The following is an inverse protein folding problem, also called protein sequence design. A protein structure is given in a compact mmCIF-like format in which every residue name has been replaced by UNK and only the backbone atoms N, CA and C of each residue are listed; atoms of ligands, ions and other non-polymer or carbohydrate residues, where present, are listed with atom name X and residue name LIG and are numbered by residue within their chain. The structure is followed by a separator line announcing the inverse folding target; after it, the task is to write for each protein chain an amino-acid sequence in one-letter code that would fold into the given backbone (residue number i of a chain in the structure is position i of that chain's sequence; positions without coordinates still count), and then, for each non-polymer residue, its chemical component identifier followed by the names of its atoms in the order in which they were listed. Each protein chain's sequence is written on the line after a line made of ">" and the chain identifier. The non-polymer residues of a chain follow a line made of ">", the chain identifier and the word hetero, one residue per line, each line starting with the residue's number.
data_IF_779654725655
#
_entry.id   IF_779654725655
#
_cell.length_a   1.000
_cell.length_b   1.000
_cell.length_c   1.000
_cell.angle_alpha   90.00
_cell.angle_beta   90.00
_cell.angle_gamma   90.00
#
_symmetry.space_group_name_H-M   'P 1'
#
loop_
_entity.id
_entity.type
_entity.pdbx_description
1 polymer ?
#
# COMPACT_ATOMS: atom_id res chain seq x y z
N UNK A 1 -25.98 -16.97 30.07
CA UNK A 1 -24.75 -16.56 29.35
C UNK A 1 -25.12 -16.18 27.56
N UNK A 2 -25.19 -15.18 27.39
CA UNK A 2 -24.80 -15.16 26.00
C UNK A 2 -24.30 -16.21 25.02
N UNK A 3 -24.86 -16.75 24.54
CA UNK A 3 -24.45 -17.35 22.77
C UNK A 3 -24.19 -17.12 22.02
N UNK A 4 -23.08 -16.37 21.56
CA UNK A 4 -22.57 -15.64 20.36
C UNK A 4 -23.43 -16.00 19.33
N UNK A 5 -23.85 -15.18 18.27
CA UNK A 5 -24.26 -15.79 16.96
C UNK A 5 -23.23 -15.00 15.62
N UNK A 6 -23.28 -15.62 14.79
CA UNK A 6 -22.76 -15.00 14.01
C UNK A 6 -23.55 -14.30 12.44
N UNK A 7 -23.51 -12.89 12.16
CA UNK A 7 -24.33 -12.31 11.77
C UNK A 7 -23.66 -11.70 10.27
N UNK A 8 -24.00 -11.97 9.14
CA UNK A 8 -23.66 -11.57 7.61
C UNK A 8 -24.04 -9.80 7.42
N UNK A 9 -23.60 -8.70 7.79
CA UNK A 9 -23.84 -7.52 7.24
C UNK A 9 -22.50 -7.15 6.27
N UNK A 10 -23.34 -7.04 4.60
CA UNK A 10 -21.96 -6.75 3.37
C UNK A 10 -22.03 -4.91 3.80
N UNK A 11 -23.12 -4.89 4.84
CA UNK A 11 -23.00 -3.25 4.66
C UNK A 11 -22.70 -1.97 5.96
N UNK A 12 -21.75 -3.26 6.55
CA UNK A 12 -21.45 -2.73 8.13
C UNK A 12 -21.05 -0.94 7.97
N UNK A 13 -21.21 -0.29 8.98
CA UNK A 13 -21.06 0.62 9.47
C UNK A 13 -19.07 0.61 9.94
N UNK A 14 -18.14 1.88 9.36
CA UNK A 14 -17.18 1.77 9.90
C UNK A 14 -16.64 1.77 11.22
N UNK A 15 -18.03 1.92 12.43
CA UNK A 15 -17.55 1.94 13.46
C UNK A 15 -17.47 0.66 13.65
N UNK A 16 -18.31 -0.29 13.26
CA UNK A 16 -18.38 -1.65 13.45
C UNK A 16 -17.11 -2.38 12.79
N UNK A 17 -16.39 -1.88 11.99
CA UNK A 17 -15.41 -2.57 10.88
C UNK A 17 -14.10 -1.99 12.07
N UNK A 18 -14.28 -0.89 12.53
CA UNK A 18 -13.01 -0.47 13.39
C UNK A 18 -12.72 -1.36 14.38
N UNK A 19 -13.97 -1.90 15.65
CA UNK A 19 -14.29 -2.61 16.79
C UNK A 19 -13.13 -3.95 16.25
N UNK A 20 -13.63 -4.33 14.37
CA UNK A 20 -13.11 -5.81 14.41
C UNK A 20 -11.45 -5.13 14.59
N UNK A 21 -10.74 -4.50 13.59
CA UNK A 21 -9.82 -3.80 13.82
C UNK A 21 -8.74 -3.74 15.24
N UNK A 22 -9.62 -3.14 15.94
CA UNK A 22 -9.11 -3.00 17.13
C UNK A 22 -8.48 -4.62 18.23
N UNK A 23 -9.28 -5.62 17.85
CA UNK A 23 -9.18 -6.72 18.18
C UNK A 23 -7.88 -6.97 17.61
N UNK A 24 -6.96 -7.36 16.46
CA UNK A 24 -6.29 -7.56 15.48
C UNK A 24 -5.10 -6.22 16.38
N UNK A 25 -5.70 -5.39 16.35
CA UNK A 25 -4.46 -4.21 16.82
C UNK A 25 -4.02 -4.49 18.14
N UNK A 26 -4.48 -4.74 19.17
CA UNK A 26 -4.60 -5.19 20.37
C UNK A 26 -3.55 -6.11 20.75
N UNK A 27 -3.89 -7.41 20.35
CA UNK A 27 -3.13 -8.55 19.88
C UNK A 27 -2.09 -8.11 19.24
N UNK A 28 -1.59 -7.41 17.82
CA UNK A 28 -0.48 -6.77 17.73
C UNK A 28 0.85 -6.22 17.91
N UNK A 29 -0.33 -5.37 18.96
CA UNK A 29 0.87 -4.40 20.36
C UNK A 29 1.01 -5.31 21.43
N UNK A 30 0.33 -6.26 22.00
CA UNK A 30 0.88 -7.09 22.68
C UNK A 30 2.01 -8.25 22.40
N UNK A 31 1.97 -8.52 21.13
CA UNK A 31 3.34 -9.25 20.86
C UNK A 31 4.33 -8.37 20.18
N UNK A 32 3.93 -7.58 19.82
CA UNK A 32 5.51 -6.72 19.20
C UNK A 32 6.02 -5.45 19.93
N UNK A 33 5.14 -5.07 21.15
CA UNK A 33 5.15 -3.75 21.27
C UNK A 33 4.95 -2.67 20.66
N UNK A 34 4.07 -2.63 19.12
CA UNK A 34 4.27 -1.58 18.20
C UNK A 34 3.14 -1.22 18.08
N UNK A 35 3.24 0.46 18.26
CA UNK A 35 1.91 0.97 18.17
C UNK A 35 2.01 1.66 17.05
N UNK A 36 2.94 2.02 16.29
CA UNK A 36 3.20 3.12 15.10
C UNK A 36 2.64 2.94 14.16
N UNK A 37 1.32 3.18 13.79
CA UNK A 37 1.08 3.07 12.03
C UNK A 37 0.91 4.52 11.39
N UNK A 38 1.17 4.43 10.18
CA UNK A 38 1.58 5.74 9.54
C UNK A 38 0.93 5.42 8.31
N UNK A 39 -0.24 6.34 8.30
CA UNK A 39 -0.98 6.37 6.79
C UNK A 39 -0.59 7.41 5.99
N UNK A 40 0.02 7.49 4.72
CA UNK A 40 0.89 8.56 3.75
C UNK A 40 -0.16 8.35 2.28
N UNK A 41 0.25 9.82 2.35
CA UNK A 41 -0.55 10.01 0.93
C UNK A 41 -0.06 11.17 0.41
N UNK A 42 0.72 11.00 -0.98
CA UNK A 42 1.26 11.99 -1.68
C UNK A 42 0.07 12.22 -3.22
N UNK A 43 -0.29 13.51 -3.71
CA UNK A 43 -0.78 14.20 -4.39
C UNK A 43 0.16 14.87 -5.25
N UNK A 44 -0.55 14.70 -6.93
CA UNK A 44 -0.21 15.38 -7.79
C UNK A 44 -1.30 16.50 -8.09
N UNK A 45 -1.29 17.42 -7.69
CA UNK A 45 -1.97 18.66 -7.71
C UNK A 45 -1.74 19.83 -9.50
N UNK A 46 -2.88 19.97 -9.65
CA UNK A 46 -2.71 21.20 -10.87
C UNK A 46 -2.19 22.71 -10.02
N UNK A 47 -2.17 23.69 -10.50
CA UNK A 47 -2.09 25.03 -10.36
C UNK A 47 -3.33 25.40 -9.46
N UNK A 48 -4.69 24.73 -9.65
CA UNK A 48 -5.96 25.25 -9.20
C UNK A 48 -6.26 24.20 -7.61
N UNK A 49 -5.25 23.32 -7.62
CA UNK A 49 -5.05 22.60 -6.39
C UNK A 49 -6.64 21.15 -6.60
N UNK A 50 -6.82 20.51 -8.26
CA UNK A 50 -7.28 19.66 -8.20
C UNK A 50 -6.43 18.32 -8.47
N UNK A 51 -6.83 17.46 -8.12
CA UNK A 51 -6.32 15.77 -8.01
C UNK A 51 -5.94 15.21 -9.33
N UNK A 52 -4.63 15.30 -9.74
CA UNK A 52 -4.59 15.01 -10.83
C UNK A 52 -3.77 13.26 -10.91
N UNK A 53 -3.45 12.69 -9.66
CA UNK A 53 -2.68 11.65 -9.09
C UNK A 53 -2.28 11.56 -7.90
N UNK A 54 -1.90 10.61 -7.45
CA UNK A 54 -1.07 10.50 -6.24
C UNK A 54 -0.96 8.91 -5.73
N UNK A 55 -0.30 8.70 -4.53
CA UNK A 55 0.27 7.69 -3.72
C UNK A 55 -0.62 7.27 -2.65
N UNK A 56 -1.22 6.27 -2.53
CA UNK A 56 -1.53 6.35 -0.80
C UNK A 56 -0.82 4.58 -0.13
N UNK A 57 -0.98 5.28 1.08
CA UNK A 57 -0.04 3.68 1.31
C UNK A 57 0.26 3.60 2.72
N UNK A 58 0.83 3.09 3.34
CA UNK A 58 1.10 3.00 4.83
C UNK A 58 2.50 2.73 5.32
N UNK A 59 2.88 2.95 6.28
CA UNK A 59 4.42 2.48 6.91
C UNK A 59 3.93 1.66 8.20
N UNK A 60 4.24 0.54 8.35
CA UNK A 60 4.36 0.20 10.01
C UNK A 60 5.50 -1.09 10.06
N UNK A 61 6.26 -0.77 11.13
CA UNK A 61 7.12 -1.95 11.45
C UNK A 61 8.56 -1.78 10.11
N UNK A 62 8.81 -0.87 9.93
CA UNK A 62 10.07 -0.72 8.80
C UNK A 62 9.57 -1.17 7.54
N UNK A 63 8.37 -0.97 7.42
CA UNK A 63 8.24 -1.41 6.15
C UNK A 63 7.23 -0.38 5.39
N UNK A 64 7.39 0.07 4.15
CA UNK A 64 6.58 0.99 3.23
C UNK A 64 5.45 0.02 2.20
N UNK A 65 4.44 -0.10 3.29
CA UNK A 65 3.26 -0.32 1.78
C UNK A 65 3.08 0.49 0.85
N UNK A 66 3.07 0.28 -0.39
CA UNK A 66 2.25 1.09 -1.10
C UNK A 66 0.86 0.38 -1.75
N UNK A 67 -0.20 0.76 -1.42
CA UNK A 67 -1.68 0.25 -1.44
C UNK A 67 -1.89 0.86 -2.98
N UNK A 68 -2.01 2.08 -3.31
CA UNK A 68 -2.38 2.57 -4.71
C UNK A 68 -1.68 3.66 -5.03
N UNK A 69 -1.19 3.46 -6.25
CA UNK A 69 -0.61 4.89 -7.04
C UNK A 69 -1.50 4.55 -8.55
N UNK A 70 -1.84 6.02 -8.48
CA UNK A 70 -2.58 6.55 -9.59
C UNK A 70 -2.22 7.93 -10.48
N UNK A 71 -2.72 8.11 -11.69
CA UNK A 71 -2.24 9.19 -12.21
C UNK A 71 -3.25 9.39 -13.44
N UNK A 72 -3.94 10.33 -13.87
CA UNK A 72 -4.77 11.16 -14.84
C UNK A 72 -3.54 10.71 -15.91
N UNK A 73 -5.06 9.84 -17.27
CA UNK A 73 -4.31 9.92 -18.51
C UNK A 73 -3.89 10.82 -19.00
N UNK A 74 -4.19 11.78 -18.92
CA UNK A 74 -3.37 13.03 -19.61
C UNK A 74 -2.25 13.23 -18.78
N UNK A 75 -1.70 12.68 -17.74
CA UNK A 75 -0.37 13.05 -16.77
C UNK A 75 0.64 11.74 -17.16
N UNK A 76 0.11 10.85 -18.03
CA UNK A 76 0.75 9.73 -18.08
C UNK A 76 2.30 9.86 -19.01
N UNK A 77 3.15 8.96 -18.42
CA UNK A 77 4.02 8.96 -19.37
C UNK A 77 5.34 10.24 -19.65
N UNK A 78 4.93 10.79 -18.46
CA UNK A 78 5.45 12.14 -18.04
C UNK A 78 6.48 12.24 -16.75
N UNK A 79 6.35 10.75 -16.43
CA UNK A 79 7.32 10.44 -14.55
C UNK A 79 6.75 11.19 -14.06
N UNK A 80 5.67 11.06 -13.73
CA UNK A 80 4.48 11.81 -12.46
C UNK A 80 5.13 11.17 -11.33
N UNK A 81 4.55 9.10 -11.97
CA UNK A 81 4.29 8.22 -10.99
C UNK A 81 5.57 7.83 -10.56
N UNK A 82 6.42 7.84 -10.96
CA UNK A 82 8.05 7.82 -11.14
C UNK A 82 8.01 8.26 -9.30
N UNK A 83 8.05 9.66 -9.81
CA UNK A 83 8.58 10.90 -8.68
C UNK A 83 7.92 11.00 -7.41
N UNK A 84 6.19 9.98 -7.35
CA UNK A 84 5.71 9.77 -6.51
C UNK A 84 6.29 8.77 -5.97
N UNK A 85 6.90 7.56 -6.42
CA UNK A 85 6.75 6.35 -5.45
C UNK A 85 8.58 6.97 -4.51
N UNK A 86 9.64 7.40 -5.47
CA UNK A 86 10.66 7.98 -5.02
C UNK A 86 10.38 8.85 -4.02
N UNK A 87 9.49 9.66 -3.85
CA UNK A 87 8.81 10.70 -2.51
C UNK A 87 8.46 9.36 -1.63
N UNK A 88 7.76 8.67 -1.67
CA UNK A 88 6.98 7.58 -0.60
C UNK A 88 8.13 7.29 -0.34
N UNK A 89 9.43 6.24 -1.15
CA UNK A 89 10.27 6.33 -0.74
C UNK A 89 11.39 6.60 0.58
N UNK A 90 11.42 7.86 -0.48
CA UNK A 90 12.30 8.55 0.55
C UNK A 90 11.94 8.83 1.97
N UNK A 91 10.57 9.18 1.97
CA UNK A 91 9.58 9.96 3.22
C UNK A 91 9.84 8.62 4.35
N UNK A 92 9.75 7.29 3.74
CA UNK A 92 9.94 5.81 4.52
C UNK A 92 11.15 5.58 4.86
N UNK A 93 12.43 6.44 4.16
CA UNK A 93 13.77 6.13 4.63
C UNK A 93 13.48 7.20 5.73
N UNK A 94 13.24 8.27 5.43
CA UNK A 94 13.10 9.35 6.51
C UNK A 94 12.82 8.63 8.51
N UNK A 95 11.72 8.04 8.12
CA UNK A 95 10.94 6.73 8.97
C UNK A 95 11.36 5.65 9.61
N UNK A 96 12.81 5.21 9.19
CA UNK A 96 13.86 4.01 9.66
C UNK A 96 13.24 3.04 8.81
N UNK A 97 12.40 3.19 7.67
CA UNK A 97 12.29 1.83 6.93
C UNK A 97 13.27 1.10 5.52
N UNK A 98 13.44 -0.08 5.89
CA UNK A 98 14.38 -0.59 5.20
C UNK A 98 13.70 -1.26 4.10
N UNK A 99 12.37 -1.63 3.80
CA UNK A 99 11.80 -2.53 2.63
C UNK A 99 10.79 -1.60 2.25
N UNK A 100 10.12 -2.02 1.26
CA UNK A 100 8.99 -1.39 0.95
C UNK A 100 8.35 -2.63 -0.11
N UNK A 101 6.77 -2.71 -0.11
CA UNK A 101 6.33 -3.99 -1.06
C UNK A 101 4.97 -3.26 -1.24
N UNK A 102 4.52 -3.95 -2.66
CA UNK A 102 3.46 -3.99 -3.26
C UNK A 102 2.77 -4.64 -4.16
N UNK A 103 1.33 -4.77 -4.67
CA UNK A 103 0.99 -5.46 -5.32
C UNK A 103 0.43 -4.94 -6.45
N UNK A 104 0.29 -5.58 -7.92
CA UNK A 104 0.04 -5.34 -9.08
C UNK A 104 -1.01 -6.17 -9.95
N UNK A 105 -1.34 -5.97 -11.03
CA UNK A 105 -1.82 -7.19 -11.83
C UNK A 105 -1.16 -7.11 -13.50
N UNK A 106 -1.35 -8.33 -14.07
CA UNK A 106 -0.69 -8.53 -14.87
C UNK A 106 -0.91 -7.19 -16.23
N UNK A 107 -2.17 -6.76 -16.37
CA UNK A 107 -2.73 -5.54 -17.09
C UNK A 107 -2.55 -4.26 -16.61
N UNK A 108 -1.46 -4.48 -15.23
CA UNK A 108 -1.29 -3.21 -14.68
C UNK A 108 0.03 -2.77 -15.19
N UNK A 109 1.25 -2.65 -14.10
CA UNK A 109 2.22 -1.85 -14.18
C UNK A 109 3.33 -2.82 -13.71
N UNK A 110 3.40 -4.12 -13.86
CA UNK A 110 4.72 -4.76 -12.90
C UNK A 110 5.81 -4.18 -13.78
N UNK A 111 6.17 -3.90 -15.26
CA UNK A 111 7.19 -3.50 -16.00
C UNK A 111 8.21 -2.25 -15.21
N UNK A 112 6.78 -0.99 -14.42
CA UNK A 112 6.78 -0.26 -14.31
C UNK A 112 7.97 0.07 -12.58
N UNK A 113 7.10 -0.94 -12.00
CA UNK A 113 7.74 -1.40 -10.89
C UNK A 113 9.53 -1.88 -10.62
N UNK A 114 9.15 -3.03 -11.66
CA UNK A 114 10.63 -3.58 -12.09
C UNK A 114 12.00 -2.25 -11.93
N UNK A 115 11.60 -1.67 -12.53
CA UNK A 115 12.72 -0.48 -13.06
C UNK A 115 13.12 0.23 -11.95
N UNK A 116 11.95 0.12 -10.84
CA UNK A 116 12.07 1.29 -9.89
C UNK A 116 13.00 0.44 -8.60
N UNK A 117 13.10 -1.26 -9.07
CA UNK A 117 13.93 -1.75 -8.18
C UNK A 117 13.43 -3.19 -7.47
N UNK A 118 11.85 -3.21 -7.61
CA UNK A 118 10.64 -4.12 -7.23
C UNK A 118 10.89 -5.15 -8.17
N UNK A 119 10.70 -6.28 -7.42
CA UNK A 119 10.77 -7.72 -7.96
C UNK A 119 9.86 -8.71 -7.14
N UNK A 120 9.03 -9.35 -8.03
CA UNK A 120 8.48 -10.30 -7.73
C UNK A 120 8.58 -11.40 -6.37
N UNK A 121 7.86 -11.25 -5.84
CA UNK A 121 7.93 -12.62 -4.72
C UNK A 121 6.78 -13.82 -4.79
N UNK A 122 5.33 -12.96 -4.98
CA UNK A 122 4.56 -14.20 -5.03
C UNK A 122 3.42 -13.54 -6.11
N UNK A 123 2.74 -14.70 -6.79
CA UNK A 123 1.99 -14.84 -8.11
C UNK A 123 0.43 -15.51 -7.43
N UNK A 124 -0.67 -14.56 -7.87
CA UNK A 124 -1.88 -15.45 -8.05
C UNK A 124 -2.15 -15.14 -9.33
N UNK A 125 -2.40 -16.84 -9.75
CA UNK A 125 -2.86 -17.32 -11.33
C UNK A 125 -4.62 -16.52 -10.83
N UNK A 126 -5.02 -16.38 -12.50
CA UNK A 126 -6.28 -16.05 -12.45
C UNK A 126 -7.18 -15.73 -11.45
N UNK A 127 -6.59 -14.19 -11.48
CA UNK A 127 -6.83 -12.77 -10.79
C UNK A 127 -6.73 -11.60 -11.18
N UNK A 128 -7.83 -11.28 -11.85
CA UNK A 128 -9.23 -11.90 -12.42
C UNK A 128 -8.60 -12.87 -13.53
N UNK A 129 -9.76 -14.06 -13.87
CA UNK A 129 -9.43 -14.74 -15.41
C UNK A 129 -8.71 -14.34 -16.46
N UNK A 130 -7.63 -15.20 -16.58
CA UNK A 130 -6.70 -14.81 -17.75
C UNK A 130 -5.75 -13.72 -17.48
N UNK A 131 -5.64 -13.37 -15.98
CA UNK A 131 -4.36 -12.64 -15.68
C UNK A 131 -3.91 -13.31 -14.63
N UNK A 132 -2.76 -12.52 -13.91
CA UNK A 132 -1.75 -12.42 -12.85
C UNK A 132 -2.08 -11.46 -12.19
N UNK A 133 -2.09 -11.96 -11.01
CA UNK A 133 -2.06 -10.96 -9.29
C UNK A 133 -0.28 -11.38 -8.98
N UNK A 134 0.43 -9.73 -8.78
CA UNK A 134 1.75 -9.73 -8.60
C UNK A 134 2.02 -9.05 -7.27
N UNK A 135 2.86 -9.94 -6.46
CA UNK A 135 3.10 -9.27 -5.00
C UNK A 135 5.04 -9.09 -5.44
N UNK A 136 4.85 -7.92 -4.97
CA UNK A 136 6.50 -7.27 -5.36
C UNK A 136 6.77 -6.57 -4.26
N UNK A 137 8.60 -6.80 -4.29
CA UNK A 137 8.79 -6.28 -2.87
C UNK A 137 10.50 -5.48 -3.24
N UNK A 138 11.17 -4.36 -2.65
CA UNK A 138 12.47 -3.54 -2.63
C UNK A 138 12.64 -3.45 -1.37
N UNK A 139 14.00 -3.67 -1.76
CA UNK A 139 15.18 -3.24 -0.05
C UNK A 139 15.34 -1.78 -0.46
N UNK A 140 14.59 -0.55 0.36
CA UNK A 140 14.85 0.67 0.28
C UNK A 140 16.30 1.02 0.71
N UNK A 141 16.89 0.34 1.39
CA UNK A 141 18.32 0.80 1.95
C UNK A 141 19.70 -0.25 2.19
N UNK A 142 20.75 -0.19 1.33
CA UNK A 142 21.45 -1.10 1.65
C UNK A 142 21.38 -1.12 2.81
N UNK A 143 21.68 -2.07 3.78
CA UNK A 143 22.11 -2.34 5.06
C UNK A 143 23.52 -3.02 4.85
N UNK A 144 24.37 -2.05 5.65
CA UNK A 144 26.28 -1.91 5.56
C UNK A 144 26.27 -2.67 6.95
#
# INVERSE_FOLDING_TARGET
>A
MNNPTIVFDPYAPNELRNIVQTFVDHHNIAMTGRVEWYPIAFFLKDERGEVLGGLLGNIWAGWLHVATLGVAAPMRGRGFGRELMQRAEAYAIERGCTNGFLDTFSFQARPFYEKLGYRVFGTLEDHPAGHEHYFMTKQLTLLQ
#
